data_IF_311682562666
#
_entry.id   IF_311682562666
#
_cell.length_a   1.000
_cell.length_b   1.000
_cell.length_c   1.000
_cell.angle_alpha   90.00
_cell.angle_beta   90.00
_cell.angle_gamma   90.00
#
_symmetry.space_group_name_H-M   'P 1'
#
loop_
_entity.id
_entity.type
_entity.pdbx_description
1 polymer ?
#
# COMPACT_ATOMS: atom_id res chain seq x y z
N UNK A 1 135.25 84.91 -28.93
CA UNK A 1 134.56 86.36 -28.83
C UNK A 1 133.53 86.50 -28.87
N UNK A 2 132.69 87.00 -27.84
CA UNK A 2 132.26 88.11 -26.99
C UNK A 2 131.46 88.68 -27.74
N UNK A 3 130.45 88.80 -27.53
CA UNK A 3 129.68 90.53 -27.66
C UNK A 3 128.17 90.38 -27.15
N UNK A 4 127.90 90.58 -25.45
CA UNK A 4 127.30 91.54 -24.83
C UNK A 4 126.00 92.23 -25.68
N UNK A 5 125.40 91.64 -24.35
CA UNK A 5 124.31 92.87 -23.56
C UNK A 5 124.26 94.21 -24.08
N UNK A 6 123.62 94.84 -24.92
CA UNK A 6 122.28 95.78 -24.52
C UNK A 6 120.58 96.10 -24.23
N UNK A 7 120.63 95.57 -22.89
CA UNK A 7 119.23 96.41 -22.51
C UNK A 7 119.50 97.95 -22.62
N UNK A 8 118.74 98.38 -23.38
CA UNK A 8 118.45 99.70 -23.64
C UNK A 8 117.22 99.83 -23.03
N UNK A 9 117.00 100.20 -21.73
CA UNK A 9 115.39 100.75 -20.66
C UNK A 9 115.22 101.68 -21.97
N UNK A 10 114.19 101.43 -22.33
CA UNK A 10 112.84 102.74 -22.69
C UNK A 10 112.61 103.53 -21.61
N UNK A 11 112.95 104.77 -21.47
CA UNK A 11 112.15 105.46 -20.53
C UNK A 11 110.74 106.00 -20.75
N UNK A 12 109.78 105.86 -20.47
CA UNK A 12 108.58 105.53 -20.93
C UNK A 12 108.08 107.14 -20.73
N UNK A 13 108.20 108.17 -21.48
CA UNK A 13 107.81 109.63 -21.44
C UNK A 13 106.20 109.30 -21.52
N UNK A 14 106.18 110.08 -19.94
CA UNK A 14 104.30 110.19 -20.36
C UNK A 14 104.00 111.26 -21.02
N UNK A 15 103.15 111.27 -22.14
CA UNK A 15 102.65 111.92 -23.02
C UNK A 15 101.11 112.15 -22.71
N UNK A 16 101.04 113.34 -22.35
CA UNK A 16 99.24 114.49 -22.40
C UNK A 16 98.58 114.64 -23.18
N UNK A 17 97.79 114.55 -24.05
CA UNK A 17 96.61 115.41 -25.02
C UNK A 17 95.49 115.76 -24.28
N UNK A 18 95.30 116.86 -24.45
CA UNK A 18 93.92 117.52 -23.78
C UNK A 18 93.03 116.69 -25.23
N UNK A 19 92.68 115.82 -24.99
CA UNK A 19 91.68 115.42 -26.20
C UNK A 19 90.33 115.58 -25.67
N UNK A 20 89.49 116.17 -26.52
CA UNK A 20 87.85 116.31 -26.38
C UNK A 20 87.20 115.39 -25.37
N UNK A 21 86.37 115.39 -24.62
CA UNK A 21 85.37 114.66 -23.60
C UNK A 21 85.07 113.39 -24.73
N UNK A 22 84.10 113.28 -26.33
CA UNK A 22 83.49 112.84 -26.84
C UNK A 22 84.31 111.71 -27.52
N UNK A 23 85.91 112.13 -28.10
CA UNK A 23 86.68 111.76 -28.57
C UNK A 23 87.15 110.76 -27.29
N UNK A 24 87.40 110.80 -25.98
CA UNK A 24 87.63 110.04 -25.58
C UNK A 24 87.29 108.89 -25.22
N UNK A 25 85.66 109.13 -24.63
CA UNK A 25 84.45 108.17 -24.55
C UNK A 25 84.91 106.89 -25.80
N UNK A 26 84.86 107.55 -27.13
CA UNK A 26 85.11 106.68 -28.41
C UNK A 26 86.45 106.18 -28.28
N UNK A 27 87.20 106.48 -27.65
CA UNK A 27 88.64 105.63 -27.93
C UNK A 27 88.40 104.58 -26.67
N UNK A 28 87.94 104.91 -25.54
CA UNK A 28 87.69 104.09 -24.55
C UNK A 28 86.87 103.08 -24.75
N UNK A 29 85.72 103.07 -25.23
CA UNK A 29 85.12 101.80 -25.94
C UNK A 29 85.53 101.20 -27.12
N UNK A 30 86.49 101.36 -27.87
CA UNK A 30 87.53 101.11 -28.78
C UNK A 30 88.25 100.05 -28.32
N UNK A 31 88.85 100.90 -27.27
CA UNK A 31 89.92 99.72 -26.45
C UNK A 31 89.77 98.67 -25.55
N UNK A 32 88.54 98.52 -25.00
CA UNK A 32 87.41 98.23 -24.91
C UNK A 32 86.89 96.87 -25.39
N UNK A 33 86.68 97.06 -26.34
CA UNK A 33 86.13 95.87 -27.55
C UNK A 33 86.91 95.39 -27.79
N UNK A 34 88.10 95.88 -28.23
CA UNK A 34 89.56 95.25 -28.82
C UNK A 34 90.29 94.33 -27.53
N UNK A 35 89.91 94.33 -26.79
CA UNK A 35 90.72 93.91 -25.71
C UNK A 35 92.11 94.29 -25.34
N UNK A 36 92.36 95.60 -25.93
CA UNK A 36 93.66 96.25 -25.70
C UNK A 36 94.27 96.87 -24.89
N UNK A 37 95.25 97.59 -23.59
CA UNK A 37 95.57 98.61 -23.27
C UNK A 37 95.72 99.32 -24.22
N UNK A 38 95.59 100.48 -23.52
CA UNK A 38 95.62 102.00 -24.33
C UNK A 38 97.04 102.65 -24.69
N UNK A 39 97.70 101.60 -24.07
CA UNK A 39 99.71 101.94 -24.82
C UNK A 39 99.71 101.59 -26.15
N UNK A 40 99.35 100.28 -26.09
CA UNK A 40 99.42 98.98 -27.19
C UNK A 40 98.18 99.50 -28.18
N UNK A 41 97.10 99.89 -28.07
CA UNK A 41 95.72 100.80 -29.17
C UNK A 41 96.51 101.69 -29.48
N UNK A 42 97.54 102.91 -28.75
CA UNK A 42 97.68 104.44 -29.12
C UNK A 42 99.34 103.98 -30.00
N UNK A 43 99.71 102.78 -29.87
CA UNK A 43 101.18 102.39 -30.98
C UNK A 43 101.18 101.65 -31.53
N UNK A 44 100.04 100.91 -32.03
CA UNK A 44 98.84 100.17 -33.48
C UNK A 44 98.53 101.45 -33.88
N UNK A 45 98.10 102.44 -33.53
CA UNK A 45 97.66 103.85 -34.52
C UNK A 45 98.09 104.09 -34.84
N UNK A 46 99.54 104.89 -33.99
CA UNK A 46 100.54 105.48 -34.23
C UNK A 46 101.38 104.37 -35.48
N UNK A 47 101.65 103.49 -35.48
CA UNK A 47 102.20 102.55 -36.46
C UNK A 47 101.43 102.32 -38.12
N UNK A 48 99.86 102.80 -37.63
CA UNK A 48 99.10 102.73 -38.55
C UNK A 48 99.02 103.79 -39.40
N UNK A 49 99.02 104.83 -38.93
CA UNK A 49 99.71 106.62 -39.50
C UNK A 49 101.16 106.49 -40.01
N UNK A 50 102.31 105.91 -39.55
CA UNK A 50 103.37 105.94 -39.88
C UNK A 50 103.21 105.30 -40.60
N UNK A 51 102.52 103.59 -41.13
CA UNK A 51 102.45 103.10 -42.51
C UNK A 51 101.97 103.33 -43.31
N UNK A 52 100.76 104.44 -43.17
CA UNK A 52 100.14 105.47 -44.20
C UNK A 52 100.89 106.58 -44.27
N UNK A 53 102.22 107.00 -43.89
CA UNK A 53 103.00 107.88 -44.00
C UNK A 53 103.75 107.81 -44.89
N UNK A 54 104.43 106.66 -45.06
CA UNK A 54 105.44 105.82 -46.21
C UNK A 54 104.38 105.51 -47.41
N UNK A 55 103.32 105.10 -47.27
CA UNK A 55 102.83 104.95 -48.44
C UNK A 55 102.00 106.12 -49.43
N UNK A 56 102.08 107.43 -49.17
CA UNK A 56 101.96 108.24 -49.38
C UNK A 56 103.71 108.82 -50.51
N UNK A 57 105.22 107.91 -49.86
CA UNK A 57 105.93 108.47 -50.86
C UNK A 57 106.78 107.28 -52.12
N UNK A 58 105.65 105.85 -51.94
CA UNK A 58 106.23 105.03 -53.02
C UNK A 58 104.88 104.68 -53.68
N UNK A 59 104.59 104.99 -54.62
CA UNK A 59 103.38 104.34 -55.31
C UNK A 59 103.70 102.79 -55.79
N UNK A 60 104.64 101.83 -55.42
CA UNK A 60 104.59 100.62 -55.29
C UNK A 60 103.91 99.69 -54.02
N UNK A 61 104.99 100.39 -53.05
CA UNK A 61 104.37 100.07 -51.53
C UNK A 61 102.85 100.28 -51.29
N UNK A 62 102.20 101.41 -51.88
CA UNK A 62 100.99 101.64 -51.67
C UNK A 62 100.08 100.00 -52.19
N UNK A 63 100.09 99.32 -53.70
CA UNK A 63 99.60 99.01 -54.24
C UNK A 63 99.57 97.79 -53.20
N UNK A 64 101.15 97.18 -53.22
CA UNK A 64 101.35 95.97 -52.35
C UNK A 64 100.60 95.81 -50.48
N UNK A 65 100.32 96.81 -50.14
CA UNK A 65 99.30 97.21 -48.99
C UNK A 65 97.89 97.25 -49.23
N UNK A 66 97.62 97.50 -50.24
CA UNK A 66 95.83 97.82 -50.73
C UNK A 66 96.12 96.21 -51.13
N UNK A 67 96.43 95.35 -51.77
CA UNK A 67 96.31 94.27 -52.12
C UNK A 67 96.40 93.13 -50.65
N UNK A 68 97.38 93.24 -49.54
CA UNK A 68 97.39 92.98 -48.46
C UNK A 68 96.35 93.47 -47.53
N UNK A 69 95.53 94.47 -47.94
CA UNK A 69 94.56 95.12 -47.09
C UNK A 69 93.33 94.21 -47.50
N UNK A 70 92.77 94.25 -49.09
CA UNK A 70 92.44 93.01 -49.90
C UNK A 70 92.14 91.34 -49.15
N UNK A 71 93.27 90.92 -49.01
CA UNK A 71 93.49 89.92 -48.60
C UNK A 71 93.14 89.98 -47.24
N UNK A 72 93.65 90.35 -46.55
CA UNK A 72 93.02 90.78 -44.85
C UNK A 72 91.70 90.92 -44.91
N UNK A 73 90.87 91.47 -45.36
CA UNK A 73 89.60 91.89 -45.77
C UNK A 73 88.94 90.53 -46.13
N UNK A 74 89.33 90.17 -47.53
CA UNK A 74 88.53 88.69 -47.88
C UNK A 74 89.15 87.68 -47.02
N UNK A 75 90.45 87.20 -46.01
CA UNK A 75 90.45 86.38 -44.96
C UNK A 75 89.35 86.76 -43.65
N UNK A 76 89.21 88.11 -43.33
CA UNK A 76 88.53 88.48 -42.29
C UNK A 76 86.98 88.27 -42.70
N UNK A 77 86.69 87.89 -43.28
CA UNK A 77 85.18 87.65 -44.42
C UNK A 77 85.06 86.20 -44.13
N UNK A 78 85.82 85.67 -44.59
CA UNK A 78 85.94 84.27 -44.84
C UNK A 78 85.92 83.57 -43.31
N UNK A 79 86.72 84.18 -42.53
CA UNK A 79 86.33 83.70 -40.78
C UNK A 79 85.04 84.14 -40.62
N UNK A 80 84.78 85.44 -41.11
CA UNK A 80 83.34 85.53 -40.81
C UNK A 80 82.01 84.86 -40.72
N UNK A 81 82.03 84.59 -42.64
CA UNK A 81 81.66 83.42 -42.81
C UNK A 81 81.77 82.05 -42.21
N UNK A 82 82.90 81.69 -41.59
CA UNK A 82 82.80 80.41 -41.22
C UNK A 82 82.36 80.38 -39.83
N UNK A 83 82.49 81.47 -39.14
CA UNK A 83 81.96 81.43 -37.64
C UNK A 83 80.71 81.34 -38.07
N UNK A 84 80.00 82.16 -38.51
CA UNK A 84 78.30 82.08 -39.22
C UNK A 84 78.07 80.59 -38.97
N UNK A 85 78.51 79.79 -39.79
CA UNK A 85 77.97 78.44 -40.56
C UNK A 85 78.33 77.80 -39.64
N UNK A 86 79.59 78.06 -38.71
CA UNK A 86 79.23 76.99 -37.05
C UNK A 86 78.37 77.47 -36.29
N UNK A 87 77.92 78.24 -35.97
CA UNK A 87 76.78 79.16 -35.05
C UNK A 87 75.71 78.82 -35.68
N UNK A 88 75.13 78.85 -37.15
CA UNK A 88 74.36 78.09 -37.84
C UNK A 88 74.06 76.80 -37.71
N UNK A 89 75.40 75.72 -37.93
CA UNK A 89 75.31 74.39 -37.44
C UNK A 89 75.56 74.07 -35.91
N UNK A 90 76.02 74.58 -35.40
CA UNK A 90 75.80 74.73 -33.85
C UNK A 90 74.37 74.36 -33.65
N UNK A 91 73.45 75.64 -33.62
CA UNK A 91 71.60 75.83 -34.01
C UNK A 91 70.99 74.71 -34.17
N UNK A 92 71.25 74.50 -35.46
CA UNK A 92 71.08 72.88 -35.91
C UNK A 92 71.12 71.81 -35.35
N UNK A 93 72.90 71.21 -34.77
CA UNK A 93 72.79 70.29 -33.59
C UNK A 93 71.66 70.54 -33.09
N UNK A 94 71.65 71.73 -32.11
CA UNK A 94 70.81 72.39 -30.93
C UNK A 94 68.98 71.60 -31.14
N UNK A 95 68.98 72.18 -32.43
CA UNK A 95 67.08 71.52 -32.76
C UNK A 95 66.90 69.98 -33.10
N UNK A 96 67.91 69.66 -33.77
CA UNK A 96 68.09 68.07 -33.86
C UNK A 96 68.23 67.81 -32.58
N UNK A 97 68.68 67.67 -31.55
CA UNK A 97 69.01 66.98 -30.41
C UNK A 97 67.62 68.00 -29.30
N UNK A 98 66.95 68.80 -29.51
CA UNK A 98 65.74 68.96 -28.70
C UNK A 98 64.60 68.07 -29.47
N UNK A 99 64.52 68.43 -30.80
CA UNK A 99 63.61 67.55 -31.54
C UNK A 99 63.70 65.54 -31.41
N UNK A 100 65.17 65.06 -31.14
CA UNK A 100 65.16 63.97 -30.98
C UNK A 100 64.82 63.75 -29.37
N UNK A 101 64.98 64.57 -28.24
CA UNK A 101 65.01 64.45 -26.81
C UNK A 101 63.37 64.68 -26.83
N UNK A 102 62.60 65.33 -27.41
CA UNK A 102 61.56 65.51 -27.54
C UNK A 102 60.64 64.12 -27.84
N UNK A 103 61.12 63.53 -29.21
CA UNK A 103 60.23 62.13 -29.42
C UNK A 103 61.15 60.91 -28.34
N UNK A 104 61.98 61.10 -27.55
CA UNK A 104 62.22 60.59 -27.03
C UNK A 104 61.32 60.36 -25.98
N UNK A 105 60.93 61.51 -25.53
CA UNK A 105 60.05 61.73 -24.29
C UNK A 105 58.76 61.36 -24.54
N UNK A 106 58.19 61.50 -25.47
CA UNK A 106 56.79 60.85 -26.07
C UNK A 106 56.33 59.74 -26.11
N UNK A 107 57.96 58.97 -26.53
CA UNK A 107 57.86 57.55 -26.52
C UNK A 107 58.27 56.83 -25.01
N UNK A 108 58.63 57.57 -24.35
CA UNK A 108 58.41 57.41 -22.69
C UNK A 108 57.17 57.35 -22.21
N UNK A 109 56.23 58.36 -22.45
CA UNK A 109 55.03 58.76 -22.06
C UNK A 109 54.42 57.65 -22.44
N UNK A 110 54.30 57.32 -23.80
CA UNK A 110 53.19 56.42 -24.98
C UNK A 110 54.04 54.58 -24.12
N UNK A 111 55.28 54.71 -23.71
CA UNK A 111 55.11 52.81 -23.18
C UNK A 111 54.88 53.44 -21.48
N UNK A 112 54.94 54.03 -20.85
CA UNK A 112 54.49 54.60 -19.49
C UNK A 112 52.81 54.33 -19.47
N UNK A 113 52.09 54.80 -20.09
CA UNK A 113 50.73 54.32 -20.10
C UNK A 113 50.48 52.92 -20.35
N UNK A 114 51.37 52.54 -21.77
CA UNK A 114 50.82 50.77 -22.03
C UNK A 114 51.13 50.30 -20.87
N UNK A 115 52.27 50.42 -20.23
CA UNK A 115 53.07 49.95 -18.62
C UNK A 115 51.68 49.77 -17.19
N UNK A 116 50.60 50.98 -17.56
CA UNK A 116 49.75 50.92 -16.84
C UNK A 116 48.97 50.56 -17.20
N UNK A 117 48.15 50.59 -18.57
CA UNK A 117 47.09 49.93 -18.61
C UNK A 117 47.44 48.10 -18.90
N UNK A 118 48.32 47.84 -19.53
CA UNK A 118 48.43 46.51 -18.36
C UNK A 118 48.56 46.25 -17.56
N UNK A 119 49.12 47.00 -16.65
CA UNK A 119 48.81 46.69 -15.17
C UNK A 119 47.60 46.64 -14.62
N UNK A 120 46.62 47.14 -15.22
CA UNK A 120 45.20 47.19 -14.58
C UNK A 120 44.71 45.87 -15.31
N UNK A 121 45.52 45.96 -16.87
CA UNK A 121 44.69 44.24 -16.94
C UNK A 121 44.46 43.24 -16.24
N UNK A 122 45.82 43.16 -16.59
CA UNK A 122 46.86 41.92 -15.21
C UNK A 122 45.74 41.77 -14.07
N UNK A 123 45.65 43.17 -12.78
CA UNK A 123 44.75 42.77 -12.16
C UNK A 123 43.39 42.08 -12.21
N UNK A 124 42.67 43.09 -13.37
CA UNK A 124 41.04 42.57 -13.42
C UNK A 124 41.42 41.03 -13.93
N UNK A 125 42.14 40.81 -15.05
CA UNK A 125 42.31 39.08 -15.02
C UNK A 125 42.92 38.54 -13.53
N UNK A 126 43.24 38.86 -13.21
CA UNK A 126 43.79 37.85 -11.85
C UNK A 126 42.36 37.73 -10.78
N UNK A 127 41.56 39.09 -10.91
CA UNK A 127 40.23 38.93 -9.86
C UNK A 127 39.38 38.10 -10.54
N UNK A 128 38.97 38.39 -12.07
CA UNK A 128 38.16 37.04 -12.57
C UNK A 128 38.91 35.00 -12.53
N UNK A 129 39.92 35.51 -12.28
CA UNK A 129 40.49 33.78 -12.31
C UNK A 129 40.57 33.66 -10.72
N UNK A 130 40.13 34.57 -10.08
CA UNK A 130 40.37 34.41 -8.75
C UNK A 130 38.82 33.79 -8.58
N UNK A 131 37.46 34.75 -9.24
CA UNK A 131 35.99 34.19 -8.83
C UNK A 131 35.68 33.01 -9.61
N UNK A 132 36.50 32.77 -10.65
CA UNK A 132 36.02 31.34 -11.44
C UNK A 132 36.98 30.47 -10.69
N UNK A 133 37.67 30.63 -10.09
CA UNK A 133 38.13 29.64 -9.04
C UNK A 133 37.28 29.20 -8.02
N UNK A 134 36.80 30.47 -7.10
CA UNK A 134 35.40 30.06 -6.37
C UNK A 134 34.31 29.72 -6.94
N UNK A 135 33.70 29.46 -8.24
CA UNK A 135 32.44 29.14 -8.66
C UNK A 135 32.99 28.16 -8.79
N UNK A 136 34.28 27.62 -8.91
CA UNK A 136 34.24 25.98 -9.90
C UNK A 136 34.21 24.91 -8.69
N UNK A 137 34.93 25.68 -7.77
CA UNK A 137 34.43 25.44 -6.26
C UNK A 137 33.16 25.21 -5.33
N UNK A 138 32.43 26.06 -5.58
CA UNK A 138 31.18 25.81 -5.79
C UNK A 138 30.32 24.82 -6.31
N UNK A 139 30.65 25.05 -7.59
CA UNK A 139 30.01 23.51 -8.71
C UNK A 139 30.54 22.21 -7.88
N UNK A 140 31.94 22.48 -7.87
CA UNK A 140 32.21 20.60 -7.70
C UNK A 140 31.41 20.35 -5.82
N UNK A 141 31.21 21.53 -5.16
CA UNK A 141 30.70 20.79 -3.64
C UNK A 141 28.89 20.85 -3.94
N UNK A 142 28.41 21.37 -4.86
CA UNK A 142 27.21 21.23 -5.49
C UNK A 142 26.93 19.81 -6.28
N UNK A 143 28.16 19.20 -7.18
CA UNK A 143 27.74 18.01 -7.60
C UNK A 143 28.20 17.09 -6.76
N UNK A 144 29.08 16.78 -5.70
CA UNK A 144 29.11 16.00 -4.98
C UNK A 144 27.52 15.70 -4.22
N UNK A 145 26.74 16.94 -3.98
CA UNK A 145 25.59 17.21 -2.73
C UNK A 145 24.49 16.27 -3.94
N UNK A 146 24.39 16.64 -5.25
CA UNK A 146 23.54 15.93 -6.09
C UNK A 146 23.98 14.62 -6.14
N UNK A 147 25.27 13.99 -6.15
CA UNK A 147 25.92 12.48 -6.53
C UNK A 147 25.02 11.69 -5.28
N UNK A 148 25.51 12.25 -3.90
CA UNK A 148 24.56 11.66 -2.65
C UNK A 148 23.06 11.89 -2.93
N UNK A 149 22.59 13.33 -2.86
CA UNK A 149 21.48 12.88 -3.29
C UNK A 149 20.83 11.86 -4.64
N UNK A 150 21.48 11.96 -5.57
CA UNK A 150 20.58 10.85 -6.50
C UNK A 150 20.81 9.55 -5.93
N UNK A 151 22.26 9.09 -5.54
CA UNK A 151 22.31 7.89 -4.58
C UNK A 151 21.50 7.59 -3.78
N UNK A 152 20.62 8.32 -2.67
CA UNK A 152 19.65 8.59 -2.14
C UNK A 152 18.40 7.98 -2.62
N UNK A 153 18.23 8.60 -3.46
CA UNK A 153 17.14 8.43 -4.77
C UNK A 153 17.09 6.86 -5.23
N UNK A 154 18.21 6.48 -5.62
CA UNK A 154 18.10 5.60 -6.16
C UNK A 154 17.97 4.39 -5.59
N UNK A 155 18.59 4.30 -4.14
CA UNK A 155 18.28 2.95 -3.22
C UNK A 155 17.26 3.25 -2.90
N UNK A 156 16.23 4.45 -2.57
CA UNK A 156 14.78 4.95 -1.90
C UNK A 156 14.02 4.01 -3.52
N UNK A 157 14.08 4.14 -4.33
CA UNK A 157 13.60 3.46 -6.04
C UNK A 157 13.33 1.81 -5.47
N UNK A 158 14.83 1.39 -5.41
CA UNK A 158 14.77 0.08 -5.20
C UNK A 158 13.90 0.14 -4.00
N UNK A 159 14.01 0.24 -2.85
CA UNK A 159 13.06 -0.17 -1.96
C UNK A 159 11.62 -0.42 -1.66
N UNK A 160 11.48 0.84 -3.17
CA UNK A 160 9.81 1.15 -3.56
C UNK A 160 9.76 -0.09 -4.47
N UNK A 161 10.25 -0.56 -4.61
CA UNK A 161 10.09 -1.77 -6.12
C UNK A 161 10.11 -2.73 -5.35
N UNK A 162 10.73 -3.46 -4.67
CA UNK A 162 11.01 -4.60 -3.55
C UNK A 162 9.58 -4.47 -2.84
N UNK A 163 8.94 -3.36 -2.55
CA UNK A 163 7.42 -3.32 -1.99
C UNK A 163 6.72 -3.52 -3.05
N UNK A 164 6.77 -2.88 -3.72
CA UNK A 164 5.76 -2.84 -4.91
C UNK A 164 5.85 -4.49 -5.37
N UNK A 165 6.82 -5.19 -5.42
CA UNK A 165 6.48 -6.96 -5.64
C UNK A 165 6.03 -7.60 -4.81
N UNK A 166 6.16 -6.92 -3.67
CA UNK A 166 6.06 -7.99 -2.11
C UNK A 166 4.32 -7.77 -2.31
N UNK A 167 3.64 -6.20 -2.61
CA UNK A 167 2.23 -6.41 -2.51
C UNK A 167 1.56 -6.65 -3.71
N UNK A 168 2.54 -7.00 -4.27
CA UNK A 168 1.28 -7.67 -5.60
C UNK A 168 1.39 -9.53 -5.32
N UNK A 169 2.31 -9.73 -4.84
CA UNK A 169 2.39 -11.32 -4.65
C UNK A 169 1.55 -11.51 -3.54
N UNK A 170 0.83 -10.66 -2.50
CA UNK A 170 0.08 -10.57 -1.44
C UNK A 170 -1.33 -10.69 -2.49
N UNK A 171 -1.40 -9.06 -3.34
CA UNK A 171 -2.79 -9.45 -4.23
C UNK A 171 -2.92 -10.63 -4.92
N UNK A 172 -2.11 -11.42 -5.19
CA UNK A 172 -1.87 -13.14 -5.99
C UNK A 172 -2.64 -14.21 -4.81
N UNK A 173 -1.94 -13.44 -4.25
CA UNK A 173 -2.48 -14.85 -3.10
C UNK A 173 -3.91 -14.51 -2.49
N UNK A 174 -4.11 -13.08 -2.28
CA UNK A 174 -5.71 -12.98 -1.57
C UNK A 174 -6.61 -13.14 -2.87
N UNK A 175 -6.12 -12.86 -3.71
CA UNK A 175 -6.91 -13.50 -5.49
C UNK A 175 -7.47 -15.13 -5.22
N UNK A 176 -6.35 -15.84 -5.18
CA UNK A 176 -6.19 -17.22 -4.92
C UNK A 176 -7.42 -17.65 -4.07
N UNK A 177 -7.29 -17.38 -2.72
CA UNK A 177 -8.26 -17.64 -1.40
C UNK A 177 -9.30 -17.19 -1.60
N UNK A 178 -9.65 -15.95 -2.61
CA UNK A 178 -10.99 -15.75 -3.47
C UNK A 178 -11.55 -16.49 -4.02
N UNK A 179 -10.81 -17.12 -5.02
CA UNK A 179 -11.51 -18.32 -5.76
C UNK A 179 -12.16 -19.73 -4.76
N UNK A 180 -11.15 -19.71 -4.26
CA UNK A 180 -11.00 -20.82 -3.21
C UNK A 180 -12.72 -20.81 -2.45
N UNK A 181 -13.17 -19.74 -1.94
CA UNK A 181 -13.30 -19.08 -1.02
C UNK A 181 -15.32 -19.07 -1.83
N UNK A 182 -15.50 -18.85 -3.03
CA UNK A 182 -16.30 -18.88 -3.76
C UNK A 182 -16.93 -20.16 -4.02
N UNK A 183 -15.44 -20.93 -4.39
CA UNK A 183 -15.70 -22.44 -4.72
C UNK A 183 -16.16 -23.27 -3.78
N UNK A 184 -15.69 -23.19 -2.61
CA UNK A 184 -16.50 -24.00 -1.34
C UNK A 184 -18.24 -23.44 -1.12
N UNK A 185 -18.21 -21.90 -1.04
CA UNK A 185 -19.97 -21.26 -0.99
C UNK A 185 -20.36 -22.15 -2.46
N UNK A 186 -19.83 -22.58 -3.39
CA UNK A 186 -20.80 -23.35 -4.26
C UNK A 186 -20.77 -24.78 -3.72
N UNK A 187 -19.67 -25.13 -2.75
CA UNK A 187 -20.06 -26.62 -2.63
C UNK A 187 -21.36 -26.57 -1.74
N UNK A 188 -20.91 -25.49 -0.65
CA UNK A 188 -22.01 -25.36 0.50
C UNK A 188 -23.45 -25.42 -0.05
N UNK A 189 -23.77 -24.36 -1.13
CA UNK A 189 -25.21 -24.41 -1.71
C UNK A 189 -25.48 -25.75 -2.65
N UNK A 190 -24.47 -26.17 -3.06
CA UNK A 190 -25.26 -27.77 -3.59
C UNK A 190 -25.66 -28.75 -2.50
N UNK A 191 -24.40 -29.10 -1.60
CA UNK A 191 -25.28 -29.74 -0.42
C UNK A 191 -26.26 -29.28 0.48
N UNK A 192 -26.51 -27.54 0.25
CA UNK A 192 -27.77 -27.26 1.03
C UNK A 192 -28.49 -27.91 -0.07
N UNK A 193 -28.84 -27.59 -1.20
CA UNK A 193 -29.64 -27.93 -1.84
C UNK A 193 -30.22 -29.86 -2.05
N UNK A 194 -28.90 -30.52 -2.02
CA UNK A 194 -29.39 -31.85 -1.32
C UNK A 194 -29.86 -32.40 -0.01
N UNK A 195 -29.37 -31.46 1.25
CA UNK A 195 -30.47 -31.62 2.22
C UNK A 195 -31.46 -31.01 1.91
N UNK A 196 -31.89 -30.28 1.60
CA UNK A 196 -33.14 -29.92 1.45
C UNK A 196 -33.81 -30.90 0.53
N UNK A 197 -33.60 -31.73 -0.96
CA UNK A 197 -34.10 -32.59 -1.39
C UNK A 197 -34.40 -34.17 -0.67
N UNK A 198 -33.95 -34.40 0.33
CA UNK A 198 -33.80 -35.52 1.27
C UNK A 198 -34.04 -35.30 2.71
N UNK A 199 -34.31 -34.31 2.72
CA UNK A 199 -35.29 -33.89 3.56
C UNK A 199 -36.85 -33.86 3.07
N UNK A 200 -37.06 -33.42 1.79
CA UNK A 200 -38.13 -34.10 1.35
C UNK A 200 -38.78 -35.58 0.85
N UNK A 201 -37.45 -35.82 0.09
CA UNK A 201 -38.09 -37.05 -0.09
C UNK A 201 -38.31 -37.92 1.45
N UNK A 202 -37.37 -37.79 2.19
CA UNK A 202 -37.78 -38.67 3.93
C UNK A 202 -39.18 -38.29 4.03
N UNK A 203 -39.41 -36.96 4.33
CA UNK A 203 -40.90 -36.49 4.80
C UNK A 203 -41.96 -36.90 3.62
N UNK A 204 -42.20 -37.03 2.11
CA UNK A 204 -42.65 -37.72 1.30
C UNK A 204 -42.79 -39.48 1.68
N UNK A 205 -41.58 -40.03 1.96
CA UNK A 205 -41.69 -41.36 2.88
C UNK A 205 -42.36 -41.56 3.45
N UNK A 206 -42.30 -40.64 5.12
CA UNK A 206 -42.92 -40.71 6.40
C UNK A 206 -44.41 -40.57 6.03
N UNK A 207 -44.82 -39.99 5.43
CA UNK A 207 -46.13 -39.43 4.97
C UNK A 207 -46.96 -40.72 4.34
N UNK A 208 -46.39 -41.55 3.18
CA UNK A 208 -46.78 -42.41 2.54
C UNK A 208 -46.59 -44.43 3.27
N UNK A 209 -45.60 -43.88 3.98
CA UNK A 209 -45.86 -45.11 5.37
C UNK A 209 -46.64 -44.77 6.40
N UNK A 210 -47.13 -43.63 6.51
CA UNK A 210 -47.84 -43.71 7.64
C UNK A 210 -49.72 -43.68 7.07
N UNK A 211 -49.71 -42.98 5.89
CA UNK A 211 -50.90 -43.56 4.93
C UNK A 211 -50.89 -45.44 4.91
N UNK A 212 -50.11 -45.98 4.58
CA UNK A 212 -50.30 -47.40 4.88
C UNK A 212 -50.64 -48.40 6.15
N UNK A 213 -49.63 -47.34 7.15
CA UNK A 213 -50.06 -47.89 8.75
C UNK A 213 -51.65 -47.68 9.21
N UNK A 214 -52.11 -46.38 8.49
CA UNK A 214 -53.63 -46.17 8.82
C UNK A 214 -54.46 -47.12 7.72
N UNK A 215 -54.18 -47.55 6.35
CA UNK A 215 -55.16 -48.06 5.92
C UNK A 215 -55.06 -50.19 6.58
N UNK A 216 -53.00 -50.14 7.17
CA UNK A 216 -53.64 -51.41 7.61
C UNK A 216 -54.16 -51.57 8.97
N UNK A 217 -54.34 -50.45 9.71
CA UNK A 217 -55.13 -50.35 11.16
C UNK A 217 -56.25 -50.39 10.83
N UNK A 218 -56.99 -49.48 9.84
CA UNK A 218 -58.79 -49.56 9.45
C UNK A 218 -58.21 -50.95 9.05
N UNK A 219 -58.04 -51.92 8.00
CA UNK A 219 -58.19 -52.99 7.53
C UNK A 219 -58.41 -54.66 9.09
N UNK A 220 -57.71 -54.26 10.02
CA UNK A 220 -57.20 -55.05 10.87
C UNK A 220 -58.17 -54.43 12.17
N UNK A 221 -58.47 -53.89 12.18
CA UNK A 221 -60.21 -53.40 13.24
C UNK A 221 -60.96 -54.02 12.54
N UNK A 222 -61.40 -53.76 11.27
CA UNK A 222 -62.74 -54.46 9.85
C UNK A 222 -62.36 -56.02 10.32
N UNK A 223 -61.39 -56.64 10.49
CA UNK A 223 -60.95 -57.98 10.14
C UNK A 223 -61.45 -58.96 11.45
N UNK A 224 -60.95 -57.67 12.67
CA UNK A 224 -60.95 -58.18 14.50
C UNK A 224 -62.71 -57.98 14.76
N UNK A 225 -62.83 -56.74 13.96
CA UNK A 225 -64.68 -56.94 14.23
C UNK A 225 -65.59 -58.03 13.49
N UNK A 226 -65.09 -58.55 12.51
CA UNK A 226 -65.77 -59.52 11.47
C UNK A 226 -65.56 -60.55 12.35
N UNK A 227 -63.90 -60.93 12.94
CA UNK A 227 -63.69 -62.10 13.85
C UNK A 227 -64.61 -62.47 15.18
N UNK A 228 -64.85 -61.22 15.89
CA UNK A 228 -65.41 -61.49 16.80
C UNK A 228 -67.24 -61.25 16.81
N UNK A 229 -67.62 -60.60 15.65
CA UNK A 229 -68.89 -61.25 15.02
C UNK A 229 -69.34 -62.42 14.61
N UNK A 230 -68.50 -62.90 14.00
CA UNK A 230 -68.45 -64.79 13.29
C UNK A 230 -68.20 -65.72 15.08
N UNK A 231 -67.34 -65.05 15.74
CA UNK A 231 -67.17 -65.96 17.19
C UNK A 231 -68.37 -65.95 18.09
N UNK A 232 -68.98 -64.80 18.19
CA UNK A 232 -70.34 -64.30 19.00
C UNK A 232 -71.52 -65.20 18.23
N UNK A 233 -72.17 -65.34 16.79
CA UNK A 233 -72.73 -65.92 16.15
C UNK A 233 -72.62 -67.51 16.35
N UNK A 234 -71.44 -68.00 16.18
CA UNK A 234 -70.90 -69.52 16.59
C UNK A 234 -71.13 -70.00 18.00
N UNK A 235 -70.56 -68.87 19.04
CA UNK A 235 -71.22 -69.43 20.40
C UNK A 235 -72.65 -69.08 20.63
N UNK A 236 -73.37 -68.07 19.96
CA UNK A 236 -75.35 -68.07 20.01
C UNK A 236 -75.53 -69.69 19.60
N UNK A 237 -74.81 -69.81 18.32
CA UNK A 237 -75.41 -71.44 17.67
C UNK A 237 -75.22 -72.52 18.32
N UNK A 238 -74.34 -72.49 18.87
CA UNK A 238 -73.64 -73.90 20.01
C UNK A 238 -75.12 -73.73 21.21
N UNK A 239 -74.90 -72.11 21.72
CA UNK A 239 -75.97 -72.84 23.23
C UNK A 239 -77.06 -72.69 22.37
N UNK A 240 -77.77 -72.22 21.22
CA UNK A 240 -78.74 -73.00 21.03
C UNK A 240 -79.10 -73.91 20.63
N UNK A 241 -77.89 -74.75 20.36
CA UNK A 241 -77.90 -76.37 19.96
C UNK A 241 -78.53 -76.96 21.04
N UNK A 242 -77.45 -76.33 21.98
CA UNK A 242 -77.43 -77.09 22.93
C UNK A 242 -78.78 -77.32 24.05
N UNK A 243 -78.96 -75.58 24.15
CA UNK A 243 -80.58 -75.42 24.65
C UNK A 243 -81.74 -76.38 23.87
N UNK A 244 -81.58 -76.18 22.75
CA UNK A 244 -82.26 -77.73 21.91
C UNK A 244 -81.92 -78.99 22.48
N UNK A 245 -81.31 -79.61 22.79
CA UNK A 245 -80.68 -81.10 23.27
C UNK A 245 -80.92 -80.80 24.59
N UNK A 246 -81.35 -80.13 25.68
CA UNK A 246 -81.55 -79.85 26.88
C UNK A 246 -82.82 -80.07 26.26
N UNK A 247 -83.79 -79.45 26.11
CA UNK A 247 -85.25 -79.53 25.51
C UNK A 247 -85.67 -80.85 25.32
N UNK A 248 -84.96 -81.28 24.34
CA UNK A 248 -85.33 -82.91 23.46
C UNK A 248 -85.32 -83.93 24.90
N UNK A 249 -84.22 -83.47 25.57
CA UNK A 249 -83.86 -84.69 27.22
C UNK A 249 -85.13 -84.13 28.03
N UNK A 250 -85.15 -83.22 27.96
CA UNK A 250 -86.79 -82.66 29.35
C UNK A 250 -87.87 -83.39 28.60
N UNK A 251 -88.10 -83.40 27.58
CA UNK A 251 -89.39 -83.94 26.67
C UNK A 251 -89.27 -85.64 26.63
N UNK A 252 -88.12 -86.21 26.09
CA UNK A 252 -87.87 -87.77 26.18
C UNK A 252 -87.87 -87.85 28.02
N UNK A 253 -87.12 -87.41 29.01
CA UNK A 253 -87.40 -87.69 30.05
C UNK A 253 -88.95 -87.47 30.28
N UNK A 254 -89.80 -86.39 30.61
CA UNK A 254 -91.20 -86.31 30.71
C UNK A 254 -91.95 -87.33 30.17
N UNK A 255 -91.65 -87.78 28.63
CA UNK A 255 -92.12 -89.00 27.56
C UNK A 255 -92.00 -90.41 28.92
N UNK A 256 -90.71 -90.41 29.34
CA UNK A 256 -90.20 -91.35 30.35
C UNK A 256 -91.36 -91.73 31.88
N UNK A 257 -91.44 -90.10 32.16
CA UNK A 257 -92.24 -90.51 33.18
C UNK A 257 -93.57 -90.86 33.40
N UNK A 258 -93.99 -90.25 31.87
CA UNK A 258 -96.01 -90.39 31.74
C UNK A 258 -95.89 -91.81 31.96
N UNK A 259 -94.77 -92.57 30.62
CA UNK A 259 -94.70 -93.95 30.20
C UNK A 259 -94.87 -94.80 31.50
N UNK A 260 -94.01 -94.45 33.05
CA UNK A 260 -93.71 -95.23 34.32
C UNK A 260 -94.81 -94.81 34.51
N UNK A 261 -95.65 -93.51 34.95
CA UNK A 261 -96.64 -93.41 35.66
C UNK A 261 -98.02 -94.20 34.99
N UNK A 262 -97.86 -94.29 33.71
CA UNK A 262 -99.13 -95.12 32.61
C UNK A 262 -98.46 -96.67 33.43
N UNK A 263 -97.70 -97.37 33.49
CA UNK A 263 -97.38 -98.51 34.06
C UNK A 263 -97.70 -98.56 35.41
N UNK A 264 -97.43 -98.05 36.58
CA UNK A 264 -97.48 -97.44 37.48
C UNK A 264 -99.29 -97.77 37.86
N UNK A 265 -100.03 -97.10 37.01
CA UNK A 265 -101.59 -96.88 37.28
C UNK A 265 -102.44 -98.03 36.67
N UNK A 266 -101.75 -98.76 35.20
CA UNK A 266 -101.57 -99.88 34.97
C UNK A 266 -101.70 -101.05 36.12
N UNK A 267 -100.81 -100.91 36.59
CA UNK A 267 -100.25 -102.23 37.76
C UNK A 267 -101.03 -101.84 39.20
N UNK A 268 -101.13 -100.65 39.40
CA UNK A 268 -102.56 -100.18 40.73
C UNK A 268 -103.73 -100.68 40.16
N UNK A 269 -105.02 -100.65 38.93
CA UNK A 269 -105.59 -101.13 38.67
C UNK A 269 -105.61 -102.55 38.60
N UNK A 270 -104.60 -103.28 38.31
CA UNK A 270 -104.41 -104.74 38.34
C UNK A 270 -104.01 -105.25 39.61
N UNK A 271 -103.65 -104.61 40.87
CA UNK A 271 -103.91 -104.41 41.78
C UNK A 271 -105.44 -104.37 42.39
N UNK A 272 -106.17 -103.50 41.98
CA UNK A 272 -107.09 -103.31 42.42
C UNK A 272 -108.36 -103.80 42.02
N UNK A 273 -107.81 -104.59 40.91
CA UNK A 273 -108.60 -105.63 40.59
C UNK A 273 -108.98 -106.71 41.40
N UNK A 274 -107.77 -107.46 41.58
CA UNK A 274 -107.28 -108.34 42.67
C UNK A 274 -107.38 -108.03 43.89
N UNK A 275 -108.14 -106.75 44.41
CA UNK A 275 -108.31 -106.38 45.84
C UNK A 275 -109.74 -106.83 45.96
N UNK A 276 -110.79 -106.12 44.49
CA UNK A 276 -111.75 -106.70 44.50
C UNK A 276 -112.02 -107.63 44.36
N UNK A 277 -111.40 -108.34 43.59
CA UNK A 277 -111.57 -110.21 43.91
C UNK A 277 -111.70 -110.80 45.30
N UNK A 278 -110.24 -110.61 45.93
CA UNK A 278 -110.50 -110.81 47.25
C UNK A 278 -111.44 -110.48 47.97
N UNK A 279 -111.62 -108.94 47.89
CA UNK A 279 -112.90 -108.94 48.56
C UNK A 279 -114.59 -109.58 48.27
N UNK A 280 -114.64 -110.10 47.06
CA UNK A 280 -115.74 -110.85 46.84
C UNK A 280 -115.37 -112.12 47.08
N UNK A 281 -114.34 -112.90 46.85
CA UNK A 281 -114.20 -113.94 48.06
C UNK A 281 -114.22 -114.08 49.13
N UNK A 282 -114.04 -112.95 50.06
CA UNK A 282 -114.27 -112.76 51.22
C UNK A 282 -115.39 -112.47 51.42
N UNK A 283 -116.40 -111.86 51.06
CA UNK A 283 -117.73 -111.66 50.96
C UNK A 283 -118.45 -113.03 50.67
N UNK A 284 -117.90 -114.36 50.11
CA UNK A 284 -118.91 -115.50 49.53
C UNK A 284 -118.16 -116.16 50.81
N UNK A 285 -117.24 -116.07 50.90
CA UNK A 285 -117.13 -116.97 52.72
C UNK A 285 -117.85 -116.46 53.37
N UNK A 286 -117.78 -115.37 53.34
CA UNK A 286 -118.77 -114.67 55.07
C UNK A 286 -120.09 -115.11 54.50
N UNK A 287 -120.76 -114.99 53.14
CA UNK A 287 -122.23 -115.76 52.97
C UNK A 287 -121.96 -117.31 53.52
N UNK A 288 -121.33 -117.85 53.26
CA UNK A 288 -120.94 -119.38 53.38
C UNK A 288 -121.09 -120.14 55.08
N UNK A 289 -120.13 -118.62 55.86
CA UNK A 289 -120.05 -118.54 56.92
C UNK A 289 -121.82 -118.08 57.92
N UNK A 290 -122.57 -117.30 57.00
CA UNK A 290 -124.01 -117.29 57.87
C UNK A 290 -124.24 -117.77 57.24
N UNK A 291 -124.09 -119.10 56.27
CA UNK A 291 -125.56 -120.42 56.01
C UNK A 291 -124.92 -121.01 57.20
N UNK A 292 -123.72 -121.26 57.21
CA UNK A 292 -123.31 -122.57 58.20
C UNK A 292 -124.00 -122.14 59.28
N UNK A 293 -123.65 -120.95 59.66
CA UNK A 293 -124.46 -120.30 61.50
C UNK A 293 -125.96 -120.54 61.56
N UNK A 294 -126.71 -120.26 60.20
CA UNK A 294 -128.26 -120.41 60.23
C UNK A 294 -128.58 -122.25 60.40
N UNK A 295 -127.50 -123.08 59.28
CA UNK A 295 -127.49 -124.53 60.04
C UNK A 295 -127.28 -125.16 61.39
N UNK A 296 -126.46 -124.21 62.10
CA UNK A 296 -126.01 -124.72 63.78
C UNK A 296 -127.14 -124.23 64.33
N UNK A 297 -127.82 -122.75 64.21
CA UNK A 297 -128.80 -123.04 64.63
C UNK A 297 -130.09 -123.24 64.67
N UNK A 298 -130.16 -123.76 63.48
CA UNK A 298 -131.57 -125.18 62.95
C UNK A 298 -131.16 -126.14 63.95
N UNK A 299 -130.26 -126.71 63.68
CA UNK A 299 -129.91 -128.24 64.47
C UNK A 299 -130.09 -128.09 66.19
N UNK A 300 -129.82 -126.69 66.63
CA UNK A 300 -129.87 -126.77 67.85
C UNK A 300 -131.31 -126.71 68.34
N UNK A 301 -132.18 -126.08 67.72
CA UNK A 301 -133.80 -126.26 67.32
C UNK A 301 -134.07 -127.33 67.95
N UNK A 302 -133.35 -128.12 66.99
CA UNK A 302 -134.44 -129.45 66.88
C UNK A 302 -133.46 -130.35 68.10
N UNK A 303 -132.11 -130.23 68.63
CA UNK A 303 -131.84 -130.84 70.22
C UNK A 303 -132.68 -130.15 71.15
N UNK A 304 -133.46 -129.01 70.94
CA UNK A 304 -133.94 -128.58 72.19
C UNK A 304 -135.73 -129.23 71.73
N UNK A 305 -135.90 -129.67 70.71
CA UNK A 305 -137.61 -130.09 70.73
C UNK A 305 -137.38 -131.62 71.12
N UNK A 306 -136.15 -132.27 70.76
CA UNK A 306 -135.98 -133.45 71.18
C UNK A 306 -135.85 -133.71 72.47
N UNK A 307 -135.19 -132.37 73.57
CA UNK A 307 -135.14 -132.37 74.61
C UNK A 307 -136.44 -132.66 75.60
N UNK A 308 -137.15 -131.93 75.25
CA UNK A 308 -138.64 -131.37 75.23
C UNK A 308 -139.57 -132.79 75.06
N UNK A 309 -139.48 -133.67 74.49
CA UNK A 309 -139.90 -134.55 74.17
C UNK A 309 -139.71 -135.68 75.31
N UNK A 310 -137.96 -135.93 75.46
CA UNK A 310 -137.85 -136.72 76.74
C UNK A 310 -138.38 -135.92 77.86
N UNK A 311 -138.14 -135.51 78.25
CA UNK A 311 -138.55 -134.60 79.72
C UNK A 311 -140.18 -134.95 79.45
N UNK A 312 -140.99 -134.96 78.51
CA UNK A 312 -142.56 -134.77 78.68
C UNK A 312 -142.89 -136.61 78.74
N UNK A 313 -142.25 -137.38 78.17
CA UNK A 313 -142.22 -139.29 78.33
C UNK A 313 -141.60 -139.67 79.98
N UNK A 314 -140.80 -138.47 80.48
CA UNK A 314 -140.12 -139.17 81.92
C UNK A 314 -141.43 -138.50 83.16
N UNK A 315 -142.68 -138.12 83.03
CA UNK A 315 -143.63 -137.79 83.90
C UNK A 315 -144.73 -138.81 83.79
N UNK A 316 -144.97 -139.18 82.46
CA UNK A 316 -145.95 -140.43 82.49
C UNK A 316 -145.64 -142.13 83.50
N UNK A 317 -144.35 -142.22 84.13
CA UNK A 317 -144.25 -143.19 84.80
C UNK A 317 -143.61 -143.65 85.84
N UNK A 318 -144.79 -142.72 86.69
CA UNK A 318 -144.86 -142.47 88.35
C UNK A 318 -145.90 -142.38 89.04
#
# INVERSE_FOLDING_TARGET
MEDQNIKKESKSIVWGAKVPPELKKEVDEFINDSNLKGADFLNLALNSLKAQQIVQGDHGAAKELQDLEYHLTRAKEIFVERVKKNDDDREQFKAQLEETQQKHNEIISNLNDNIRELKVTIVNQKETLQQIQTENESLAARNEELEEANRVAVKTTSMYEEKIEDLKAQVENLRATGEKYEEAKKEIASQANTINNLQTEVHTQAEDHRKEIEKLTISNEREIATLKLEHESKLLEIKNRHNQEIRNLQDEYADKINELHQKYNERLEVLATQVEKLRNELMTVKEEKLNLQAQLTNQNSNIQELKDIIANQKETLK
#
